data_IF_315943493456
#
_entry.id   IF_315943493456
#
_cell.length_a   1.000
_cell.length_b   1.000
_cell.length_c   1.000
_cell.angle_alpha   90.00
_cell.angle_beta   90.00
_cell.angle_gamma   90.00
#
_symmetry.space_group_name_H-M   'P 1'
#
loop_
_entity.id
_entity.type
_entity.pdbx_description
1 polymer ?
#
# COMPACT_ATOMS: atom_id res chain seq x y z
N UNK A 1 3.55 -10.55 -19.30
CA UNK A 1 2.98 -11.51 -17.99
C UNK A 1 4.18 -10.25 -16.94
N UNK A 2 3.46 -10.77 -15.57
CA UNK A 2 3.55 -9.94 -14.55
C UNK A 2 4.64 -11.07 -14.27
N UNK A 3 6.04 -10.53 -13.29
CA UNK A 3 7.19 -11.13 -12.53
C UNK A 3 6.74 -11.88 -11.45
N UNK A 4 5.28 -11.81 -11.14
CA UNK A 4 4.61 -12.81 -9.94
C UNK A 4 3.26 -13.26 -10.23
N UNK A 5 2.55 -13.83 -9.82
CA UNK A 5 1.69 -14.75 -9.61
C UNK A 5 0.39 -13.18 -8.87
N UNK A 6 -0.42 -12.57 -9.64
CA UNK A 6 -1.83 -12.12 -9.46
C UNK A 6 -2.76 -12.73 -8.62
N UNK A 7 -2.51 -14.28 -8.78
CA UNK A 7 -3.61 -15.05 -8.44
C UNK A 7 -3.02 -15.59 -6.72
N UNK A 8 -2.31 -15.28 -6.32
CA UNK A 8 -1.36 -16.10 -5.30
C UNK A 8 -0.58 -14.67 -4.18
N UNK A 9 -1.84 -14.67 -3.08
CA UNK A 9 -1.19 -13.59 -2.14
C UNK A 9 0.48 -13.57 -1.72
N UNK A 10 0.92 -14.97 -1.31
CA UNK A 10 2.23 -15.38 -1.07
C UNK A 10 2.93 -15.22 -1.83
N UNK A 11 2.84 -15.30 -3.02
CA UNK A 11 4.05 -15.02 -4.05
C UNK A 11 3.54 -13.32 -4.21
N UNK A 12 2.77 -12.37 -4.38
CA UNK A 12 2.85 -11.66 -4.47
C UNK A 12 3.69 -10.63 -2.96
N UNK A 13 3.60 -11.15 -1.91
CA UNK A 13 4.15 -10.86 -0.94
C UNK A 13 5.56 -11.14 -0.93
N UNK A 14 6.04 -11.84 -1.70
CA UNK A 14 7.45 -12.52 -1.75
C UNK A 14 7.88 -11.82 -2.89
N UNK A 15 7.30 -11.21 -3.76
CA UNK A 15 8.01 -10.34 -5.03
C UNK A 15 7.97 -8.98 -4.15
N UNK A 16 7.02 -8.66 -3.72
CA UNK A 16 7.01 -7.19 -2.81
C UNK A 16 8.01 -7.20 -1.26
N UNK A 17 8.96 -8.08 -1.02
CA UNK A 17 9.40 -8.37 0.01
C UNK A 17 10.63 -7.75 -0.77
N UNK A 18 10.71 -8.15 -2.24
CA UNK A 18 12.27 -7.51 -3.11
C UNK A 18 12.37 -6.00 -3.05
N UNK A 19 11.22 -5.20 -2.23
CA UNK A 19 11.38 -3.99 -2.18
C UNK A 19 12.19 -3.72 -0.89
N UNK A 20 12.22 -4.58 -0.05
CA UNK A 20 13.25 -4.19 1.66
C UNK A 20 14.38 -3.70 1.13
N UNK A 21 15.02 -2.54 1.64
CA UNK A 21 16.38 -1.97 1.43
C UNK A 21 16.34 -1.07 0.29
N UNK A 22 15.22 -1.04 -0.48
CA UNK A 22 15.45 -0.02 -1.60
C UNK A 22 14.61 1.20 -1.32
N UNK A 23 15.04 2.09 -2.26
CA UNK A 23 14.54 3.54 -1.92
C UNK A 23 13.17 3.47 -3.08
N UNK A 24 12.50 4.51 -2.75
CA UNK A 24 11.55 4.76 -4.26
C UNK A 24 11.86 5.14 -5.55
N UNK A 25 13.59 5.38 -5.49
CA UNK A 25 14.10 6.32 -6.35
C UNK A 25 14.90 4.65 -7.54
N UNK A 26 15.43 3.81 -6.28
CA UNK A 26 16.06 2.71 -7.12
C UNK A 26 14.49 1.97 -7.92
N UNK A 27 13.70 1.83 -7.75
CA UNK A 27 12.30 1.44 -8.09
C UNK A 27 12.49 2.07 -9.57
N UNK A 28 12.36 3.31 -9.66
CA UNK A 28 12.29 3.99 -10.50
C UNK A 28 13.46 3.72 -11.74
N UNK A 29 14.37 3.70 -11.05
CA UNK A 29 15.78 3.75 -11.75
C UNK A 29 15.78 1.76 -12.57
N UNK A 30 15.02 0.90 -12.01
CA UNK A 30 14.99 -0.41 -12.06
C UNK A 30 14.31 -0.91 -13.50
N UNK A 31 12.19 0.44 -13.22
CA UNK A 31 11.55 0.34 -14.30
C UNK A 31 12.47 0.76 -15.28
N UNK A 32 13.03 2.00 -15.63
CA UNK A 32 13.08 2.83 -16.50
C UNK A 32 15.10 2.80 -16.88
N UNK A 33 15.35 1.46 -16.54
CA UNK A 33 16.68 1.00 -16.95
C UNK A 33 17.73 1.46 -18.23
N UNK A 34 16.37 1.33 -19.32
CA UNK A 34 16.83 1.49 -20.41
C UNK A 34 16.27 3.03 -21.37
N UNK A 35 15.89 3.75 -20.43
CA UNK A 35 15.32 4.95 -20.69
C UNK A 35 15.18 6.30 -19.93
N UNK A 36 16.63 6.42 -19.82
CA UNK A 36 16.68 7.34 -18.76
C UNK A 36 16.35 8.97 -18.64
N UNK A 37 15.62 9.28 -20.26
CA UNK A 37 14.86 10.35 -20.28
C UNK A 37 13.46 10.32 -19.48
N UNK A 38 12.89 9.17 -19.31
CA UNK A 38 11.27 8.92 -18.76
C UNK A 38 11.75 8.52 -17.36
N UNK A 39 12.68 8.34 -16.91
CA UNK A 39 13.79 8.25 -15.31
C UNK A 39 13.35 9.68 -15.28
N UNK A 40 14.27 10.79 -15.34
CA UNK A 40 14.39 11.84 -15.53
C UNK A 40 12.83 12.96 -15.50
N UNK A 41 12.13 12.66 -16.19
CA UNK A 41 10.95 13.30 -16.49
C UNK A 41 9.96 12.99 -15.28
N UNK A 42 9.96 11.60 -14.91
CA UNK A 42 9.21 10.67 -14.00
C UNK A 42 9.57 11.45 -12.21
N UNK A 43 11.11 11.59 -11.93
CA UNK A 43 11.84 11.18 -11.09
C UNK A 43 11.07 13.32 -10.43
N UNK A 44 11.03 14.18 -11.72
CA UNK A 44 10.59 15.54 -11.45
C UNK A 44 8.89 15.80 -11.36
N UNK A 45 8.41 14.95 -11.94
CA UNK A 45 7.19 14.94 -11.91
C UNK A 45 6.43 14.68 -10.32
N UNK A 46 7.64 13.65 -9.63
CA UNK A 46 6.79 12.82 -8.17
C UNK A 46 7.93 13.39 -7.21
N UNK A 47 8.88 13.91 -7.47
CA UNK A 47 9.69 14.54 -6.35
C UNK A 47 9.10 15.55 -5.75
N UNK A 48 7.67 16.16 -6.02
CA UNK A 48 7.21 17.44 -5.43
C UNK A 48 5.69 17.07 -4.95
N UNK A 49 5.30 16.35 -5.83
CA UNK A 49 3.71 15.90 -6.24
C UNK A 49 2.89 14.79 -6.14
N UNK A 50 3.95 13.41 -5.65
CA UNK A 50 3.22 12.31 -6.07
C UNK A 50 3.25 11.57 -4.94
N UNK A 51 2.04 11.00 -5.17
CA UNK A 51 1.74 9.62 -3.84
C UNK A 51 2.33 8.37 -4.04
N UNK A 52 3.27 8.34 -3.11
CA UNK A 52 4.19 7.21 -3.19
C UNK A 52 3.59 5.60 -3.48
N UNK A 53 2.50 5.53 -2.42
CA UNK A 53 1.31 4.44 -3.19
C UNK A 53 1.25 4.10 -4.55
N UNK A 54 1.10 5.22 -5.52
CA UNK A 54 0.72 5.50 -6.96
C UNK A 54 1.96 5.03 -7.83
N UNK A 55 3.11 5.00 -7.17
CA UNK A 55 4.53 4.80 -7.75
C UNK A 55 5.21 3.28 -7.55
N UNK A 56 3.92 3.00 -6.56
CA UNK A 56 4.18 1.61 -6.48
C UNK A 56 3.55 0.10 -6.88
N UNK A 57 1.97 0.86 -7.20
CA UNK A 57 1.27 0.20 -8.08
C UNK A 57 1.78 0.28 -9.40
N UNK A 58 2.22 1.49 -9.99
CA UNK A 58 2.63 1.68 -11.14
C UNK A 58 3.83 0.82 -12.03
N UNK A 59 4.69 1.07 -11.41
CA UNK A 59 6.49 0.98 -11.65
C UNK A 59 6.89 -0.32 -10.81
N UNK A 60 6.08 -0.86 -9.95
CA UNK A 60 6.67 -2.06 -9.36
C UNK A 60 5.40 -3.09 -9.89
N UNK A 61 4.04 -2.89 -9.41
CA UNK A 61 3.09 -3.85 -9.56
C UNK A 61 2.85 -3.95 -10.68
N UNK A 62 3.24 -2.96 -11.73
CA UNK A 62 2.52 -2.59 -12.90
C UNK A 62 0.67 -2.40 -13.06
N UNK A 63 0.55 -2.13 -12.40
CA UNK A 63 -0.89 -1.66 -12.47
C UNK A 63 -0.90 0.03 -12.29
N UNK A 64 -2.30 0.57 -13.40
CA UNK A 64 -2.42 1.68 -13.20
C UNK A 64 -3.29 2.32 -12.32
N UNK A 65 -3.06 3.05 -11.71
CA UNK A 65 -3.49 3.96 -10.31
C UNK A 65 -5.31 4.39 -11.00
N UNK A 66 -6.10 3.95 -9.94
CA UNK A 66 -7.37 3.63 -10.36
C UNK A 66 -8.54 4.17 -9.39
N UNK A 67 -10.03 4.40 -9.40
CA UNK A 67 -10.38 5.16 -8.43
C UNK A 67 -11.28 3.82 -7.93
N UNK A 68 -10.99 2.39 -8.54
CA UNK A 68 -11.87 1.76 -8.40
C UNK A 68 -11.88 1.12 -6.77
N UNK A 69 -13.48 0.72 -5.98
CA UNK A 69 -13.55 0.48 -4.77
C UNK A 69 -13.33 -1.17 -4.24
N UNK A 70 -12.43 -1.74 -5.56
CA UNK A 70 -12.44 -3.24 -5.57
C UNK A 70 -10.72 -3.03 -4.59
N UNK A 71 -10.11 -4.25 -4.24
CA UNK A 71 -8.98 -4.77 -3.91
C UNK A 71 -7.34 -4.49 -5.07
N UNK A 72 -6.89 -4.09 -4.83
CA UNK A 72 -5.74 -3.83 -5.52
C UNK A 72 -5.39 -5.25 -6.69
N UNK A 73 -5.21 -5.83 -5.68
CA UNK A 73 -5.02 -7.31 -6.35
C UNK A 73 -6.40 -8.16 -6.66
N UNK A 74 -7.42 -8.05 -7.37
CA UNK A 74 -8.51 -8.43 -7.32
C UNK A 74 -8.59 -10.00 -7.34
N UNK A 75 -7.86 -10.62 -8.38
CA UNK A 75 -7.65 -12.11 -8.27
C UNK A 75 -7.02 -12.70 -6.88
N UNK A 76 -6.15 -11.97 -6.29
CA UNK A 76 -5.82 -12.64 -5.16
C UNK A 76 -6.84 -12.14 -4.03
N UNK A 77 -8.02 -11.38 -4.23
CA UNK A 77 -8.49 -10.54 -2.84
C UNK A 77 -7.60 -9.75 -2.30
N UNK A 78 -6.57 -8.97 -2.96
CA UNK A 78 -5.62 -8.64 -1.80
C UNK A 78 -5.67 -7.12 -1.57
N UNK A 79 -5.81 -6.05 -1.00
CA UNK A 79 -5.41 -4.49 -0.97
C UNK A 79 -4.61 -4.41 -1.04
N UNK A 80 -3.58 -3.05 -1.46
CA UNK A 80 -2.41 -2.68 -1.40
C UNK A 80 -2.42 -1.63 -0.86
N UNK A 81 -1.42 -1.41 1.04
CA UNK A 81 -1.41 -0.34 1.22
C UNK A 81 0.21 0.27 1.37
N UNK A 82 0.59 1.31 1.23
CA UNK A 82 1.95 2.17 1.14
C UNK A 82 1.71 3.11 2.16
N UNK A 83 2.33 2.72 3.32
CA UNK A 83 2.40 4.18 4.25
C UNK A 83 3.55 4.34 5.44
N UNK A 84 3.43 5.48 5.65
CA UNK A 84 4.97 5.85 6.54
C UNK A 84 4.71 5.66 7.74
N UNK A 85 5.81 5.35 8.31
CA UNK A 85 6.73 5.15 9.28
C UNK A 85 7.41 6.25 10.11
N UNK A 86 7.59 6.55 11.04
CA UNK A 86 8.76 7.68 11.54
C UNK A 86 9.10 7.03 12.67
N UNK A 87 10.46 7.51 13.29
CA UNK A 87 11.19 7.16 14.62
C UNK A 87 11.19 8.52 15.01
N UNK A 88 10.92 8.40 16.72
CA UNK A 88 10.73 9.05 17.40
C UNK A 88 11.86 9.57 17.88
N UNK A 89 12.26 10.66 18.65
CA UNK A 89 13.83 10.79 19.48
C UNK A 89 14.21 10.03 20.36
N UNK A 90 13.29 9.17 21.01
CA UNK A 90 13.61 7.74 21.77
C UNK A 90 13.82 6.66 21.09
N UNK A 91 13.80 6.42 19.66
CA UNK A 91 14.42 5.70 18.55
C UNK A 91 13.14 4.76 18.37
N UNK A 92 11.99 4.74 19.01
CA UNK A 92 11.15 3.84 18.46
C UNK A 92 10.16 4.04 17.26
N UNK A 93 9.72 3.21 16.94
CA UNK A 93 9.19 2.92 15.65
C UNK A 93 7.43 3.47 15.71
N UNK A 94 6.76 4.85 15.05
CA UNK A 94 5.43 4.55 15.00
C UNK A 94 5.15 4.62 13.56
N UNK A 95 3.75 4.23 13.14
CA UNK A 95 3.23 4.90 11.94
C UNK A 95 2.90 6.54 11.97
N UNK A 96 3.33 7.09 10.72
CA UNK A 96 3.10 8.39 10.56
C UNK A 96 1.52 8.93 10.73
N UNK A 97 0.47 8.04 9.84
CA UNK A 97 -0.95 8.61 9.38
C UNK A 97 -1.48 7.54 9.84
N UNK A 98 -2.79 7.74 9.93
CA UNK A 98 -3.89 6.63 9.66
C UNK A 98 -4.10 5.53 8.55
N UNK A 99 -4.21 4.57 9.14
CA UNK A 99 -3.74 3.74 7.36
C UNK A 99 -5.68 4.10 7.00
N UNK A 100 -5.88 4.61 5.60
CA UNK A 100 -7.26 4.72 5.11
C UNK A 100 -7.35 3.70 4.53
N UNK A 101 -8.58 2.71 4.58
CA UNK A 101 -9.06 1.55 4.09
C UNK A 101 -10.14 2.27 2.56
N UNK A 102 -10.85 2.95 2.49
CA UNK A 102 -12.32 3.51 1.46
C UNK A 102 -12.63 4.29 2.36
N UNK A 103 -13.36 5.01 1.11
CA UNK A 103 -14.44 6.37 1.19
C UNK A 103 -15.53 5.19 1.75
N UNK A 104 -16.75 5.97 2.87
CA UNK A 104 -18.13 5.60 2.62
C UNK A 104 -18.81 6.50 2.03
N UNK A 105 -19.86 5.72 1.08
CA UNK A 105 -20.43 6.34 -0.17
C UNK A 105 -21.26 7.10 0.58
N UNK A 106 -21.44 8.79 -0.15
CA UNK A 106 -22.37 9.46 0.54
C UNK A 106 -23.69 9.95 -0.24
N UNK A 107 -23.70 9.02 -1.66
CA UNK A 107 -24.47 9.22 -1.95
C UNK A 107 -25.49 8.13 -2.64
N UNK A 108 -25.40 6.76 -1.96
CA UNK A 108 -26.07 5.65 -1.90
C UNK A 108 -26.13 4.84 -0.57
N UNK A 109 -27.31 3.94 -0.40
CA UNK A 109 -27.56 3.54 1.03
C UNK A 109 -26.02 2.67 1.07
N UNK A 110 -25.32 2.65 2.33
CA UNK A 110 -24.58 2.16 3.41
C UNK A 110 -25.02 0.33 3.61
N UNK A 111 -24.39 -0.49 3.20
CA UNK A 111 -24.52 -1.69 3.33
C UNK A 111 -24.13 -1.75 5.02
N UNK A 112 -25.47 -2.15 6.02
CA UNK A 112 -25.60 -2.35 7.64
C UNK A 112 -25.17 -3.30 7.92
N UNK A 113 -24.66 -4.32 7.10
CA UNK A 113 -24.25 -6.28 7.05
C UNK A 113 -22.86 -5.99 6.59
N UNK A 114 -21.62 -5.70 7.77
CA UNK A 114 -20.40 -5.87 7.99
C UNK A 114 -19.89 -6.61 6.83
N UNK A 115 -20.43 -8.11 6.99
CA UNK A 115 -20.10 -9.22 6.58
C UNK A 115 -19.97 -9.14 4.92
N UNK A 116 -21.15 -7.94 4.18
CA UNK A 116 -21.68 -8.21 3.12
C UNK A 116 -20.66 -6.45 2.75
N UNK A 117 -20.14 -6.17 3.58
CA UNK A 117 -19.67 -4.62 3.03
C UNK A 117 -18.46 -4.48 2.47
N UNK A 118 -17.88 -3.80 1.48
CA UNK A 118 -17.14 -3.62 1.05
C UNK A 118 -15.63 -3.04 1.84
N UNK A 119 -15.73 -2.93 2.45
CA UNK A 119 -14.69 -2.49 3.74
C UNK A 119 -13.85 -3.78 3.81
N UNK A 120 -14.75 -4.99 4.25
CA UNK A 120 -14.64 -5.99 4.59
C UNK A 120 -13.79 -6.71 3.67
N UNK A 121 -13.96 -6.73 2.35
CA UNK A 121 -13.21 -7.16 0.63
C UNK A 121 -12.03 -6.55 1.39
N UNK A 122 -12.11 -5.04 1.38
CA UNK A 122 -10.31 -4.92 1.16
C UNK A 122 -9.73 -4.89 2.50
N UNK A 123 -10.62 -5.26 4.13
CA UNK A 123 -9.55 -5.53 5.44
C UNK A 123 -9.25 -7.03 4.94
N UNK A 124 -9.65 -8.20 4.62
CA UNK A 124 -9.71 -9.72 4.30
C UNK A 124 -8.10 -9.80 4.46
N UNK A 125 -7.75 -9.38 3.54
CA UNK A 125 -5.72 -9.12 3.22
C UNK A 125 -5.22 -8.04 2.44
N UNK A 126 -4.41 -7.57 3.50
CA UNK A 126 -3.71 -6.30 2.92
C UNK A 126 -2.34 -6.58 3.23
N UNK A 127 -1.61 -6.29 1.97
CA UNK A 127 -0.18 -6.14 1.44
C UNK A 127 0.10 -5.29 2.30
N UNK A 128 0.90 -4.76 3.17
CA UNK A 128 1.10 -3.88 3.84
C UNK A 128 2.70 -3.95 3.55
N UNK A 129 2.83 -2.33 3.16
CA UNK A 129 4.60 -1.66 2.73
C UNK A 129 4.63 -0.57 3.72
N UNK A 130 5.83 -0.36 4.52
CA UNK A 130 5.81 1.05 5.45
C UNK A 130 7.21 1.23 4.79
N UNK A 131 7.26 2.39 4.58
CA UNK A 131 8.60 3.28 4.11
C UNK A 131 8.77 4.53 5.05
N UNK A 132 10.06 4.17 5.62
CA UNK A 132 10.27 5.50 6.54
C UNK A 132 10.57 6.51 6.04
N UNK A 133 9.78 7.48 6.49
CA UNK A 133 9.33 9.23 6.54
C UNK A 133 10.43 10.03 7.43
N UNK A 134 11.50 10.09 6.23
CA UNK A 134 12.87 11.59 7.20
C UNK A 134 12.57 12.69 6.28
N UNK A 135 12.35 13.47 7.44
CA UNK A 135 11.94 15.11 7.23
C UNK A 135 13.11 15.70 6.39
N UNK A 136 14.47 14.93 6.39
CA UNK A 136 15.69 15.50 6.21
C UNK A 136 15.85 15.03 4.66
N UNK A 137 15.20 14.08 4.14
CA UNK A 137 15.35 13.74 2.50
C UNK A 137 14.06 13.51 1.82
N UNK A 138 14.70 13.48 0.56
CA UNK A 138 13.49 13.75 -0.74
C UNK A 138 12.49 12.47 -0.58
N UNK A 139 11.24 12.71 -0.91
CA UNK A 139 10.08 12.02 -0.60
C UNK A 139 10.72 10.20 -1.47
N UNK A 140 11.53 10.63 -2.40
CA UNK A 140 11.94 9.44 -3.36
C UNK A 140 12.99 8.50 -3.14
N UNK A 141 14.04 8.96 -1.78
CA UNK A 141 14.93 8.59 -1.30
C UNK A 141 14.75 8.40 0.41
N UNK A 142 13.33 8.19 0.28
CA UNK A 142 12.39 7.12 1.70
C UNK A 142 12.46 5.98 1.25
N UNK A 143 13.51 4.65 2.14
CA UNK A 143 13.52 3.42 2.30
C UNK A 143 12.69 2.80 2.57
N UNK A 144 12.22 1.71 1.62
CA UNK A 144 10.90 0.62 2.16
C UNK A 144 11.84 -0.38 3.02
N UNK A 145 11.00 -0.51 4.21
CA UNK A 145 12.17 -1.02 5.58
C UNK A 145 11.33 -2.42 5.89
N UNK A 146 9.59 -2.93 5.47
CA UNK A 146 8.68 -3.69 5.54
C UNK A 146 7.66 -3.69 4.90
N UNK A 147 7.62 -5.22 4.43
CA UNK A 147 6.89 -5.59 3.71
C UNK A 147 5.57 -6.94 4.67
N UNK A 148 4.56 -6.95 4.59
CA UNK A 148 3.80 -7.96 5.18
C UNK A 148 2.64 -8.18 5.16
N UNK A 149 2.21 -9.00 4.95
CA UNK A 149 0.70 -9.79 4.44
C UNK A 149 0.00 -9.46 5.94
N UNK A 150 -0.98 -9.18 6.02
CA UNK A 150 -1.71 -9.19 7.14
C UNK A 150 -3.23 -9.31 6.67
N UNK A 151 -4.01 -9.61 7.75
CA UNK A 151 -5.34 -9.93 8.07
C UNK A 151 -6.16 -9.37 8.82
N UNK A 152 -7.26 -8.50 9.26
CA UNK A 152 -8.12 -8.24 10.40
C UNK A 152 -8.82 -9.00 10.43
N UNK A 153 -8.67 -10.12 9.99
CA UNK A 153 -9.49 -11.70 10.51
C UNK A 153 -8.93 -12.06 11.18
N UNK A 154 -7.52 -12.09 11.37
CA UNK A 154 -6.83 -13.13 11.55
C UNK A 154 -7.14 -13.20 13.35
N UNK A 155 -6.70 -13.80 14.30
CA UNK A 155 -7.20 -13.78 15.38
C UNK A 155 -6.01 -13.02 16.43
N UNK A 156 -5.22 -12.51 15.70
CA UNK A 156 -4.54 -10.83 16.98
C UNK A 156 -5.36 -10.05 16.86
N UNK A 157 -6.23 -9.87 15.48
CA UNK A 157 -6.86 -8.42 15.66
C UNK A 157 -8.67 -8.51 15.81
N UNK A 158 -8.66 -9.57 16.44
CA UNK A 158 -10.13 -9.83 17.12
C UNK A 158 -10.95 -8.86 17.94
N UNK A 159 -9.64 -8.02 18.61
CA UNK A 159 -10.21 -6.74 19.70
C UNK A 159 -10.86 -5.66 18.33
N UNK A 160 -9.81 -5.52 17.24
CA UNK A 160 -9.76 -4.78 16.65
C UNK A 160 -10.64 -5.03 15.67
N UNK A 161 -11.22 -5.69 15.30
CA UNK A 161 -12.69 -6.41 14.53
C UNK A 161 -13.98 -5.75 15.04
N UNK A 162 -14.16 -5.91 16.55
CA UNK A 162 -14.84 -5.91 16.95
C UNK A 162 -15.43 -4.51 17.33
N UNK A 163 -14.16 -3.20 17.30
CA UNK A 163 -14.17 -2.02 17.56
C UNK A 163 -15.01 -1.75 15.83
N UNK A 164 -13.97 -2.30 14.99
CA UNK A 164 -14.80 -1.70 13.51
C UNK A 164 -16.17 -2.24 13.36
N UNK A 165 -16.74 -3.26 13.63
CA UNK A 165 -18.33 -3.57 13.46
C UNK A 165 -18.78 -2.90 13.76
N UNK A 166 -18.57 -2.32 14.97
CA UNK A 166 -19.40 -1.20 15.83
C UNK A 166 -19.51 0.00 15.06
N UNK A 167 -18.36 0.86 14.45
CA UNK A 167 -18.31 1.59 13.77
C UNK A 167 -18.94 1.70 12.72
N UNK A 168 -19.54 0.38 11.74
CA UNK A 168 -20.09 0.67 10.76
C UNK A 168 -21.71 0.54 10.80
N UNK A 169 -22.03 0.58 11.97
CA UNK A 169 -23.61 0.57 12.51
C UNK A 169 -23.83 1.76 12.93
#
# INVERSE_FOLDING_TARGET
MLPYDETDPQDIENYAKKLIGKTFYDILREYFKDNELELEKTFNKNKNKGKLGNLIEEYYFYYKPNSNPNPDFLKANTELKVTPYIKNKNGELKAKERLVIGMIPNDNPIETDFEKSHVLEKLQLILLILYFHDKNKDKLDYSIDFVKLFSILGESCKKDLEIIKKTIK
#
